data_IF_397359754202
#
_entry.id   IF_397359754202
#
_cell.length_a   1.000
_cell.length_b   1.000
_cell.length_c   1.000
_cell.angle_alpha   90.00
_cell.angle_beta   90.00
_cell.angle_gamma   90.00
#
_symmetry.space_group_name_H-M   'P 1'
#
loop_
_entity.id
_entity.type
_entity.pdbx_description
1 polymer ?
#
# COMPACT_ATOMS: atom_id res chain seq x y z
N UNK A 1 -52.85 -3.91 -14.96
CA UNK A 1 -51.95 -2.61 -14.06
C UNK A 1 -51.34 -3.22 -12.86
N UNK A 2 -51.75 -3.44 -12.00
CA UNK A 2 -50.91 -4.10 -10.99
C UNK A 2 -49.83 -5.00 -11.02
N UNK A 3 -49.72 -5.57 -12.05
CA UNK A 3 -48.18 -6.66 -12.36
C UNK A 3 -47.49 -5.58 -13.20
N UNK A 4 -47.55 -4.78 -13.61
CA UNK A 4 -47.08 -3.48 -14.56
C UNK A 4 -46.51 -2.89 -13.45
N UNK A 5 -46.77 -2.23 -12.31
CA UNK A 5 -46.35 -1.59 -11.19
C UNK A 5 -45.67 -2.22 -10.64
N UNK A 6 -45.72 -3.49 -10.00
CA UNK A 6 -44.99 -4.58 -9.38
C UNK A 6 -43.71 -4.81 -10.21
N UNK A 7 -43.35 -4.91 -11.16
CA UNK A 7 -42.37 -5.21 -12.46
C UNK A 7 -41.15 -3.95 -12.16
N UNK A 8 -41.98 -2.97 -12.26
CA UNK A 8 -41.20 -1.73 -12.58
C UNK A 8 -41.06 -1.11 -11.15
N UNK A 9 -41.26 -1.38 -10.37
CA UNK A 9 -40.89 -1.30 -8.45
C UNK A 9 -39.58 -2.60 -8.30
N UNK A 10 -39.41 -3.59 -8.86
CA UNK A 10 -38.56 -4.58 -9.03
C UNK A 10 -37.47 -4.03 -9.66
N UNK A 11 -37.62 -3.25 -10.92
CA UNK A 11 -36.19 -3.20 -11.36
C UNK A 11 -35.66 -1.98 -10.62
N UNK A 12 -36.29 -1.08 -10.20
CA UNK A 12 -35.54 0.32 -9.18
C UNK A 12 -34.59 -0.38 -8.19
N UNK A 13 -34.61 -1.64 -7.87
CA UNK A 13 -34.39 -2.10 -6.54
C UNK A 13 -32.88 -2.52 -6.90
N UNK A 14 -32.52 -2.22 -8.11
CA UNK A 14 -31.34 -3.18 -8.73
C UNK A 14 -29.92 -2.57 -8.68
N UNK A 15 -29.88 -1.03 -8.13
CA UNK A 15 -29.31 0.37 -8.64
C UNK A 15 -28.43 0.41 -7.19
N UNK A 16 -28.36 -0.35 -6.07
CA UNK A 16 -27.72 -0.20 -4.93
C UNK A 16 -26.66 -1.15 -5.00
N UNK A 17 -26.41 -1.82 -5.78
CA UNK A 17 -24.90 -3.12 -5.42
C UNK A 17 -23.51 -2.55 -5.40
N UNK A 18 -22.99 -1.87 -4.79
CA UNK A 18 -22.06 -1.09 -4.71
C UNK A 18 -20.92 -2.94 -3.71
N UNK A 19 -21.10 -3.87 -4.45
CA UNK A 19 -20.16 -5.14 -4.06
C UNK A 19 -19.19 -5.36 -4.70
N UNK A 20 -18.26 -4.12 -4.71
CA UNK A 20 -16.62 -4.72 -5.00
C UNK A 20 -15.95 -3.16 -4.27
N UNK A 21 -15.97 -3.33 -2.78
CA UNK A 21 -15.02 -2.91 -2.14
C UNK A 21 -13.38 -3.80 -2.60
N UNK A 22 -13.17 -4.08 -3.60
CA UNK A 22 -11.80 -4.52 -4.01
C UNK A 22 -10.87 -4.09 -2.94
N UNK A 23 -10.14 -4.43 -2.21
CA UNK A 23 -9.22 -3.60 -1.45
C UNK A 23 -8.18 -3.11 -3.12
N UNK A 24 -8.29 -2.05 -3.42
CA UNK A 24 -7.78 -1.54 -4.21
C UNK A 24 -6.48 -1.83 -4.68
N UNK A 25 -5.18 -2.12 -5.15
CA UNK A 25 -4.13 -2.81 -5.09
C UNK A 25 -2.94 -1.42 -4.88
N UNK A 26 -2.02 -1.51 -4.31
CA UNK A 26 -1.17 -0.36 -3.38
C UNK A 26 -0.18 0.21 -4.75
N UNK A 27 -0.21 1.53 -5.56
CA UNK A 27 0.33 1.99 -6.71
C UNK A 27 1.85 2.09 -6.14
N UNK A 28 2.82 2.37 -7.10
CA UNK A 28 4.16 2.29 -6.60
C UNK A 28 4.69 3.06 -7.38
N UNK A 29 4.87 4.59 -7.28
CA UNK A 29 5.03 5.91 -8.12
C UNK A 29 6.35 6.01 -7.73
N UNK A 30 7.42 6.30 -8.93
CA UNK A 30 9.23 6.95 -8.53
C UNK A 30 8.59 8.42 -8.79
N UNK A 31 9.26 9.05 -8.22
CA UNK A 31 9.28 10.57 -7.92
C UNK A 31 10.61 11.19 -8.04
N UNK A 32 10.98 12.05 -8.31
CA UNK A 32 12.17 12.98 -7.86
C UNK A 32 12.79 12.89 -6.79
N UNK A 33 12.25 13.00 -6.38
CA UNK A 33 12.48 13.15 -4.58
C UNK A 33 12.33 11.96 -3.32
N UNK A 34 11.79 10.46 -4.26
CA UNK A 34 11.52 9.12 -4.00
C UNK A 34 10.60 8.33 -4.55
N UNK A 35 10.49 7.37 -3.86
CA UNK A 35 9.15 6.31 -3.87
C UNK A 35 7.79 6.78 -3.07
N UNK A 36 6.61 6.78 -3.79
CA UNK A 36 5.67 7.39 -3.26
C UNK A 36 4.87 6.05 -3.91
N UNK A 37 3.52 5.51 -1.93
CA UNK A 37 2.51 4.54 -2.10
C UNK A 37 1.25 5.44 -2.78
N UNK A 38 0.65 5.11 -3.58
CA UNK A 38 -1.15 5.51 -3.59
C UNK A 38 -2.12 4.56 -3.50
N UNK A 39 -3.14 4.58 -3.08
CA UNK A 39 -4.18 3.85 -3.13
C UNK A 39 -5.56 4.50 -3.28
N UNK A 40 -6.56 4.47 -4.27
CA UNK A 40 -7.53 5.68 -4.64
C UNK A 40 -7.24 7.24 -4.47
N UNK A 41 -6.16 6.86 -5.44
CA UNK A 41 -5.87 8.50 -5.88
C UNK A 41 -5.57 9.19 -4.31
N UNK A 42 -4.63 8.78 -3.36
CA UNK A 42 -4.34 9.57 -2.03
C UNK A 42 -3.00 8.98 -2.20
N UNK A 43 -2.42 9.54 -1.42
CA UNK A 43 -0.61 9.34 -1.05
C UNK A 43 -0.64 8.88 0.36
N UNK A 44 -0.11 7.24 0.67
CA UNK A 44 -0.26 6.64 1.66
C UNK A 44 1.17 7.26 2.72
N UNK A 45 0.80 7.65 3.76
CA UNK A 45 1.81 7.68 4.70
C UNK A 45 2.75 5.99 5.30
N UNK A 46 3.87 6.02 5.88
CA UNK A 46 4.11 4.55 6.33
C UNK A 46 3.27 4.09 7.41
N UNK A 47 2.43 4.83 8.29
CA UNK A 47 1.75 4.20 9.03
C UNK A 47 0.11 3.76 8.49
N UNK A 48 -0.08 4.62 7.70
CA UNK A 48 -1.47 3.85 6.49
C UNK A 48 -0.95 2.88 5.66
N UNK A 49 -0.06 2.35 5.21
CA UNK A 49 0.63 0.98 4.80
C UNK A 49 0.91 0.41 5.99
N UNK A 50 1.18 0.33 7.00
CA UNK A 50 1.07 -0.94 8.41
C UNK A 50 0.11 -1.07 8.44
N UNK A 51 -1.43 -0.18 8.75
CA UNK A 51 -2.20 -0.13 9.41
C UNK A 51 -3.31 -0.88 7.87
N UNK A 52 -3.16 -0.85 6.75
CA UNK A 52 -3.90 -1.33 5.43
C UNK A 52 -3.22 -2.98 5.71
N UNK A 53 -2.04 -3.35 5.62
CA UNK A 53 -1.38 -4.24 5.30
C UNK A 53 -1.46 -5.18 6.82
N UNK A 54 -2.36 -4.87 8.02
CA UNK A 54 -2.67 -5.98 8.75
C UNK A 54 -3.34 -7.28 9.25
N UNK A 55 -4.31 -7.24 7.62
CA UNK A 55 -4.67 -8.48 7.58
C UNK A 55 -3.58 -9.52 6.52
N UNK A 56 -2.37 -8.76 6.24
CA UNK A 56 -1.63 -9.68 5.81
C UNK A 56 -0.07 -9.59 6.46
N UNK A 57 -0.18 -10.90 7.44
CA UNK A 57 0.70 -11.14 7.69
C UNK A 57 2.61 -10.96 7.66
N UNK A 58 2.69 -11.06 5.97
CA UNK A 58 3.94 -11.08 5.75
C UNK A 58 4.47 -9.67 5.21
N UNK A 59 3.40 -8.87 5.03
CA UNK A 59 3.23 -7.42 4.60
C UNK A 59 3.57 -6.72 5.89
N UNK A 60 3.06 -6.92 6.72
CA UNK A 60 2.90 -6.37 7.92
C UNK A 60 3.89 -6.51 8.67
N UNK A 61 4.77 -7.26 8.55
CA UNK A 61 5.99 -7.59 9.12
C UNK A 61 6.83 -7.16 8.10
N UNK A 62 6.82 -6.75 6.87
CA UNK A 62 7.92 -6.05 6.39
C UNK A 62 7.81 -5.08 6.72
N UNK A 63 6.69 -4.08 6.51
CA UNK A 63 6.35 -2.64 6.58
C UNK A 63 6.72 -2.35 7.82
N UNK A 64 6.27 -3.38 8.62
CA UNK A 64 7.35 -2.93 10.39
C UNK A 64 8.87 -2.72 10.30
N UNK A 65 9.79 -3.41 9.43
CA UNK A 65 11.04 -3.14 9.67
C UNK A 65 11.53 -1.91 8.15
N UNK A 66 10.73 -1.27 7.08
CA UNK A 66 10.20 -0.30 6.84
C UNK A 66 10.08 0.66 7.88
N UNK A 67 9.10 0.51 8.58
CA UNK A 67 9.05 1.98 9.28
C UNK A 67 9.83 2.06 10.42
N UNK A 68 10.71 1.45 10.80
CA UNK A 68 11.62 1.27 12.06
C UNK A 68 12.92 2.19 11.13
N UNK A 69 13.14 1.54 9.70
CA UNK A 69 14.62 2.60 8.82
C UNK A 69 14.08 3.41 8.08
N UNK A 70 12.55 4.11 8.14
CA UNK A 70 12.31 5.46 7.99
C UNK A 70 12.30 6.20 9.32
N UNK A 71 12.11 5.72 10.68
CA UNK A 71 12.35 6.69 11.91
C UNK A 71 13.30 6.90 11.86
N UNK A 72 14.85 5.92 11.98
CA UNK A 72 16.19 6.52 11.69
C UNK A 72 16.78 7.21 10.88
N UNK A 73 16.28 6.76 9.35
CA UNK A 73 16.66 8.31 8.65
C UNK A 73 15.72 9.22 8.72
N UNK A 74 14.89 9.79 9.80
CA UNK A 74 13.47 10.84 9.61
C UNK A 74 14.95 11.52 10.99
N UNK A 75 15.24 10.52 11.61
CA UNK A 75 16.34 11.27 13.04
C UNK A 75 17.20 11.87 12.77
N UNK A 76 18.20 11.12 11.60
CA UNK A 76 19.27 11.33 11.17
C UNK A 76 19.62 12.28 10.21
N UNK A 77 18.20 12.38 9.20
CA UNK A 77 18.12 13.71 8.42
C UNK A 77 18.19 15.01 9.22
N UNK A 78 17.02 15.00 10.20
CA UNK A 78 16.66 16.25 10.77
C UNK A 78 17.56 16.81 11.65
N UNK A 79 18.36 15.90 12.30
CA UNK A 79 19.80 16.41 13.11
C UNK A 79 20.91 17.21 12.36
N UNK A 80 20.85 16.05 10.82
CA UNK A 80 21.43 16.39 9.94
C UNK A 80 21.70 17.59 9.26
N UNK A 81 20.06 18.42 8.70
CA UNK A 81 20.05 18.97 8.64
C UNK A 81 20.02 19.91 9.48
N UNK A 82 19.27 20.46 10.27
CA UNK A 82 19.51 21.49 11.41
C UNK A 82 21.01 21.60 11.92
N UNK A 83 21.69 20.49 11.78
CA UNK A 83 23.34 20.68 11.91
C UNK A 83 23.76 21.52 11.00
N UNK A 84 23.24 21.12 9.61
CA UNK A 84 23.64 22.31 8.48
C UNK A 84 23.21 23.26 8.68
N UNK A 85 22.02 23.42 8.76
CA UNK A 85 21.02 24.77 8.54
C UNK A 85 21.47 25.65 9.40
N UNK A 86 21.97 25.38 10.78
CA UNK A 86 22.46 26.80 12.09
C UNK A 86 23.63 27.23 11.30
N UNK A 87 24.66 27.17 10.99
CA UNK A 87 25.76 27.70 10.63
C UNK A 87 25.86 27.91 9.02
N UNK A 88 24.67 27.56 8.43
CA UNK A 88 24.32 28.38 6.94
C UNK A 88 23.48 29.43 6.82
N UNK A 89 22.65 29.07 8.18
CA UNK A 89 22.03 30.79 8.44
C UNK A 89 22.53 31.59 9.00
N UNK A 90 23.41 31.26 9.91
CA UNK A 90 24.46 32.21 10.83
C UNK A 90 25.51 32.62 9.97
N UNK A 91 25.86 32.10 8.81
CA UNK A 91 26.79 32.88 7.60
C UNK A 91 25.93 33.90 6.42
N UNK A 92 24.55 33.66 6.39
CA UNK A 92 23.79 34.32 5.56
C UNK A 92 23.31 35.74 6.04
N UNK A 93 23.09 35.52 7.27
CA UNK A 93 22.57 36.54 8.39
C UNK A 93 24.64 37.34 8.81
N UNK A 94 25.19 37.18 8.18
CA UNK A 94 27.07 37.73 8.59
C UNK A 94 27.47 36.90 9.52
N UNK A 95 27.73 36.41 10.56
CA UNK A 95 27.97 35.14 11.24
C UNK A 95 29.37 34.79 10.62
N UNK A 96 30.31 34.24 11.25
CA UNK A 96 31.56 33.07 10.39
C UNK A 96 30.54 31.99 10.14
N UNK A 97 31.06 31.07 9.50
CA UNK A 97 30.42 30.11 9.14
C UNK A 97 31.19 28.79 9.97
N UNK A 98 30.38 28.27 11.11
CA UNK A 98 30.99 27.24 11.76
C UNK A 98 31.20 25.40 10.70
N UNK A 99 31.39 25.38 10.34
CA UNK A 99 32.60 24.52 9.25
C UNK A 99 32.23 23.09 10.03
N UNK A 100 32.74 23.10 11.18
CA UNK A 100 32.83 21.62 12.10
C UNK A 100 31.42 21.62 11.95
N UNK A 101 30.49 22.37 12.68
CA UNK A 101 29.22 21.92 12.98
C UNK A 101 28.62 21.78 11.27
N UNK A 102 28.74 22.17 10.67
CA UNK A 102 28.11 21.79 8.80
C UNK A 102 28.39 21.00 8.69
N UNK A 103 29.88 20.26 9.23
CA UNK A 103 30.71 18.54 8.44
C UNK A 103 29.92 17.90 9.16
N UNK A 104 29.48 17.91 10.75
CA UNK A 104 29.21 16.98 11.53
C UNK A 104 27.50 16.85 10.63
N UNK A 105 26.61 18.04 10.95
CA UNK A 105 25.74 17.64 9.76
C UNK A 105 25.71 16.82 8.52
N UNK A 106 26.30 17.47 7.41
CA UNK A 106 26.68 16.32 6.93
C UNK A 106 26.86 14.92 6.57
N UNK A 107 28.22 14.83 7.41
CA UNK A 107 27.90 13.33 8.05
C UNK A 107 26.64 12.63 8.54
N UNK A 108 25.93 13.30 9.84
CA UNK A 108 24.67 12.45 9.77
C UNK A 108 23.52 12.28 8.89
N UNK A 109 23.86 13.13 7.73
CA UNK A 109 22.85 13.31 6.35
C UNK A 109 23.24 12.08 5.58
N UNK A 110 24.44 11.76 5.43
CA UNK A 110 25.00 10.68 4.98
C UNK A 110 24.26 9.38 5.32
N UNK A 111 24.96 9.06 6.79
CA UNK A 111 24.56 7.85 7.60
C UNK A 111 22.97 7.91 7.32
N UNK A 112 22.19 8.84 7.16
CA UNK A 112 20.33 8.26 6.78
C UNK A 112 20.40 7.75 5.17
N UNK A 113 21.05 7.85 4.17
CA UNK A 113 20.96 7.34 3.00
C UNK A 113 20.75 5.76 2.97
N UNK A 114 21.49 4.90 3.71
CA UNK A 114 21.10 3.68 4.07
C UNK A 114 20.04 3.24 4.44
N UNK A 115 19.42 4.14 5.71
CA UNK A 115 18.22 3.76 5.97
C UNK A 115 16.93 3.96 4.97
N UNK A 116 16.91 5.09 4.10
CA UNK A 116 15.92 5.56 3.42
C UNK A 116 15.98 4.67 1.75
N UNK A 117 17.40 3.92 1.55
CA UNK A 117 16.92 2.77 0.45
C UNK A 117 16.31 1.46 1.32
N UNK A 118 16.56 1.24 2.52
CA UNK A 118 15.73 -0.08 3.06
C UNK A 118 14.67 0.06 3.11
N UNK A 119 14.36 1.54 3.93
CA UNK A 119 12.85 1.83 3.66
C UNK A 119 12.21 1.73 2.47
N UNK A 120 12.64 2.24 1.36
CA UNK A 120 12.15 2.05 0.26
C UNK A 120 11.65 0.80 -0.20
N UNK A 121 12.81 -0.39 -0.31
CA UNK A 121 13.10 -1.68 -0.50
C UNK A 121 11.92 -2.40 0.58
N UNK A 122 12.11 -2.50 1.72
CA UNK A 122 11.22 -2.78 2.24
C UNK A 122 9.31 -2.34 2.38
N UNK A 123 9.55 -1.29 1.77
CA UNK A 123 7.85 -1.11 1.69
C UNK A 123 7.29 -1.56 0.38
N UNK A 124 8.31 -1.46 -0.57
CA UNK A 124 7.90 -2.03 -1.98
C UNK A 124 7.95 -3.63 -1.92
N UNK A 125 8.45 -4.05 -1.28
CA UNK A 125 8.42 -5.86 -0.82
C UNK A 125 6.96 -6.01 -0.11
N UNK A 126 6.35 -5.45 0.71
CA UNK A 126 5.70 -4.88 1.81
C UNK A 126 4.25 -5.27 0.63
N UNK A 127 4.48 -3.97 -0.39
CA UNK A 127 3.35 -3.65 -0.94
C UNK A 127 3.23 -4.55 -2.48
N UNK A 128 4.37 -5.59 -2.52
CA UNK A 128 4.09 -6.67 -3.55
C UNK A 128 3.57 -7.39 -2.71
N UNK A 129 3.78 -8.08 -1.68
CA UNK A 129 3.30 -8.92 -0.61
C UNK A 129 1.79 -8.96 -0.55
N UNK A 130 1.49 -7.66 -0.25
CA UNK A 130 0.08 -7.15 -0.09
C UNK A 130 -0.52 -7.86 -1.36
N UNK A 131 -0.34 -6.95 -2.49
CA UNK A 131 -0.79 -7.18 -3.81
C UNK A 131 -1.13 -8.17 -4.03
N UNK A 132 -0.04 -8.81 -4.07
CA UNK A 132 -0.29 -10.40 -4.55
C UNK A 132 -1.03 -11.09 -3.49
N UNK A 133 -1.46 -11.00 -1.97
CA UNK A 133 -2.38 -11.74 -1.28
C UNK A 133 -3.80 -11.53 -2.13
N UNK A 134 -3.79 -10.24 -2.55
CA UNK A 134 -4.73 -9.13 -2.89
C UNK A 134 -5.60 -10.28 -4.18
N UNK A 135 -4.36 -10.69 -4.95
CA UNK A 135 -4.79 -11.72 -6.57
C UNK A 135 -5.12 -13.35 -6.33
N UNK A 136 -4.54 -13.44 -5.10
CA UNK A 136 -4.71 -15.17 -5.06
C UNK A 136 -6.22 -14.98 -4.29
N UNK A 137 -6.53 -14.14 -3.88
CA UNK A 137 -7.96 -13.98 -2.94
C UNK A 137 -9.34 -13.74 -4.49
N UNK A 138 -8.99 -13.32 -5.32
CA UNK A 138 -9.36 -13.08 -6.47
C UNK A 138 -9.51 -14.03 -7.68
N UNK A 139 -8.79 -14.99 -7.58
CA UNK A 139 -8.17 -16.39 -8.19
C UNK A 139 -8.71 -17.50 -7.99
N UNK A 140 -10.12 -17.64 -7.14
CA UNK A 140 -10.91 -18.54 -6.96
C UNK A 140 -11.89 -18.74 -8.50
N UNK A 141 -11.34 -19.86 -9.63
CA UNK A 141 -12.24 -19.70 -10.69
C UNK A 141 -13.29 -20.38 -10.31
N UNK A 142 -14.55 -19.09 -10.56
CA UNK A 142 -15.70 -19.17 -10.97
C UNK A 142 -15.79 -19.81 -11.67
N UNK A 143 -16.04 -21.20 -12.27
CA UNK A 143 -16.28 -21.85 -13.41
C UNK A 143 -17.95 -21.53 -13.22
N UNK A 144 -18.26 -20.66 -14.13
CA UNK A 144 -19.90 -20.31 -14.17
C UNK A 144 -20.19 -21.39 -15.70
N UNK A 145 -20.97 -22.36 -15.89
CA UNK A 145 -21.53 -22.73 -16.60
C UNK A 145 -22.77 -22.84 -16.86
N UNK A 146 -23.09 -22.45 -18.07
CA UNK A 146 -24.55 -22.27 -18.24
C UNK A 146 -25.13 -23.80 -18.66
N UNK A 147 -26.11 -24.20 -17.54
CA UNK A 147 -27.12 -25.22 -18.16
C UNK A 147 -27.99 -25.19 -18.26
N UNK A 148 -28.79 -26.32 -18.66
CA UNK A 148 -30.21 -26.28 -19.66
C UNK A 148 -30.75 -27.57 -18.67
N UNK A 149 -31.59 -27.11 -18.05
CA UNK A 149 -32.79 -28.64 -17.32
C UNK A 149 -34.13 -28.56 -18.15
N UNK A 150 -34.89 -29.54 -17.76
CA UNK A 150 -36.08 -29.55 -17.66
C UNK A 150 -37.05 -28.70 -17.39
N UNK A 151 -36.10 -28.22 -16.56
CA UNK A 151 -37.38 -26.79 -15.44
C UNK A 151 -37.11 -25.89 -16.01
N UNK A 152 -35.89 -25.81 -16.83
CA UNK A 152 -35.09 -23.72 -17.72
C UNK A 152 -34.10 -23.81 -17.58
N UNK A 153 -33.45 -22.92 -17.62
CA UNK A 153 -31.70 -22.04 -18.05
C UNK A 153 -31.57 -21.90 -16.59
N UNK A 154 -30.19 -22.32 -16.35
CA UNK A 154 -29.92 -22.09 -15.01
C UNK A 154 -28.03 -21.90 -15.11
N UNK A 155 -27.69 -21.06 -13.97
CA UNK A 155 -26.18 -21.08 -14.07
C UNK A 155 -26.06 -21.56 -12.96
N UNK A 156 -25.07 -23.04 -13.20
CA UNK A 156 -23.90 -23.96 -11.93
C UNK A 156 -22.78 -23.35 -11.88
N UNK A 157 -22.82 -22.84 -10.63
CA UNK A 157 -21.44 -22.36 -9.86
C UNK A 157 -20.52 -23.62 -9.50
N UNK A 158 -19.78 -23.89 -10.22
CA UNK A 158 -18.79 -25.17 -9.51
C UNK A 158 -17.19 -23.79 -8.85
N UNK A 159 -17.62 -24.39 -7.06
CA UNK A 159 -16.16 -24.09 -6.35
C UNK A 159 -15.21 -24.85 -6.60
N UNK A 160 -14.05 -25.18 -6.98
CA UNK A 160 -13.17 -25.75 -7.48
C UNK A 160 -11.79 -24.96 -6.23
N UNK A 161 -12.46 -25.94 -4.90
CA UNK A 161 -11.41 -25.65 -3.68
C UNK A 161 -9.85 -26.08 -3.95
N UNK A 162 -9.14 -25.87 -4.60
CA UNK A 162 -7.83 -26.73 -4.22
C UNK A 162 -7.84 -26.91 -2.99
N UNK A 163 -8.13 -27.87 -2.21
CA UNK A 163 -7.52 -28.39 -1.16
C UNK A 163 -6.17 -29.22 -2.04
N UNK A 164 -5.26 -28.92 -1.57
CA UNK A 164 -4.00 -29.64 -1.48
C UNK A 164 -3.61 -29.92 -0.23
N UNK A 165 -4.06 -30.85 -0.49
CA UNK A 165 -3.14 -32.44 0.23
C UNK A 165 -2.36 -32.06 1.11
N UNK A 166 -1.69 -31.19 1.89
CA UNK A 166 -0.14 -31.54 2.85
C UNK A 166 -0.49 -32.58 3.87
N UNK A 167 -0.67 -33.78 2.99
CA UNK A 167 -0.11 -34.91 3.72
C UNK A 167 1.62 -35.38 3.34
N UNK A 168 2.07 -34.66 4.73
CA UNK A 168 3.83 -35.52 4.79
C UNK A 168 4.47 -34.52 5.90
#
# INVERSE_FOLDING_TARGET
>A
MKKIIIIGLFLLSISQIFAQNQSDSIEIKKTFFGTIFRQNGKNLTPQQLINIMQPNAEAYKEMKVARTNYSFGMVFSFAGGAFMGWPLGGAIAGKKMDWTLFGIGVGLTVISIPFSIAYTNHSKNAVRNFNNGLKQTGMNTIDLKLGITPDGIGITMALFSNLILNYH
#
